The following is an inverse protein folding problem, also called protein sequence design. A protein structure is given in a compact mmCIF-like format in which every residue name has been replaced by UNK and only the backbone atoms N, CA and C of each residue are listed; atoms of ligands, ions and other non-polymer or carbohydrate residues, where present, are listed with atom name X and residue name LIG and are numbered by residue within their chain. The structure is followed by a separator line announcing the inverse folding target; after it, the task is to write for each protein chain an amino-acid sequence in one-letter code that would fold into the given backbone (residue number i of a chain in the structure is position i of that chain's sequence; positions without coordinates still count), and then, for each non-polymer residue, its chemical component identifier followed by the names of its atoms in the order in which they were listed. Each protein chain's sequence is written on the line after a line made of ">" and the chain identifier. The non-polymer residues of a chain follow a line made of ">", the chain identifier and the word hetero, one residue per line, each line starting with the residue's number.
data_IF_493222726617
#
_entry.id   IF_493222726617
#
_cell.length_a   1.000
_cell.length_b   1.000
_cell.length_c   1.000
_cell.angle_alpha   90.00
_cell.angle_beta   90.00
_cell.angle_gamma   90.00
#
_symmetry.space_group_name_H-M   'P 1'
#
loop_
_entity.id
_entity.type
_entity.pdbx_description
1 polymer ?
#
# COMPACT_ATOMS: atom_id res chain seq x y z
N UNK A 1 -9.55 22.28 -2.13
CA UNK A 1 -10.10 21.39 -1.11
C UNK A 1 -8.74 19.95 -0.36
N UNK A 2 -8.31 19.92 -1.40
CA UNK A 2 -7.27 18.59 -1.34
C UNK A 2 -5.89 18.81 -0.37
N UNK A 3 -5.60 20.02 -1.06
CA UNK A 3 -4.21 21.10 -0.35
C UNK A 3 -4.33 21.39 1.23
N UNK A 4 -5.48 21.18 1.29
CA UNK A 4 -5.88 21.84 3.15
C UNK A 4 -5.52 20.39 4.02
N UNK A 5 -5.42 19.41 3.46
CA UNK A 5 -5.40 18.36 3.89
C UNK A 5 -4.26 16.92 3.22
N UNK A 6 -3.24 17.84 2.59
CA UNK A 6 -2.03 16.97 2.20
C UNK A 6 -2.34 16.16 1.01
N UNK A 7 -3.51 16.34 0.55
CA UNK A 7 -4.18 14.88 -0.39
C UNK A 7 -3.41 14.76 -1.80
N UNK A 8 -3.20 13.81 -2.53
CA UNK A 8 -1.97 14.23 -3.75
C UNK A 8 -2.83 13.24 -4.50
N UNK A 9 -3.00 13.83 -5.78
CA UNK A 9 -3.88 13.08 -6.75
C UNK A 9 -2.80 13.07 -8.11
N UNK A 10 -2.31 14.24 -8.18
CA UNK A 10 -0.85 14.26 -9.27
C UNK A 10 0.49 14.84 -8.56
N UNK A 11 1.66 14.62 -9.62
CA UNK A 11 2.75 15.02 -9.42
C UNK A 11 3.00 16.05 -10.20
N UNK A 12 4.42 16.60 -9.62
CA UNK A 12 4.86 17.47 -11.17
C UNK A 12 4.91 17.30 -12.54
N UNK A 13 3.35 18.41 -13.15
CA UNK A 13 3.51 18.40 -14.38
C UNK A 13 4.07 18.69 -15.13
N UNK A 14 5.35 19.56 -14.70
CA UNK A 14 6.94 20.03 -15.55
C UNK A 14 7.59 19.11 -16.23
N UNK A 15 7.52 18.11 -15.26
CA UNK A 15 8.53 16.71 -15.24
C UNK A 15 7.26 15.67 -16.33
N UNK A 16 8.00 14.52 -17.31
CA UNK A 16 7.14 13.29 -17.65
C UNK A 16 7.43 12.19 -16.89
N UNK A 17 6.39 12.51 -16.00
CA UNK A 17 6.97 11.08 -14.80
C UNK A 17 5.68 10.74 -14.58
N UNK A 18 5.57 9.25 -14.35
CA UNK A 18 4.31 8.31 -14.28
C UNK A 18 4.64 7.53 -12.63
N UNK A 19 4.02 8.11 -11.65
CA UNK A 19 3.87 6.77 -10.66
C UNK A 19 2.87 6.09 -10.52
N UNK A 20 3.90 4.68 -10.63
CA UNK A 20 2.88 3.39 -10.53
C UNK A 20 2.09 2.93 -9.06
N UNK A 21 1.33 2.85 -9.14
CA UNK A 21 0.29 2.44 -7.67
C UNK A 21 -0.63 1.30 -7.78
N UNK A 22 -0.18 0.38 -6.75
CA UNK A 22 -1.47 -0.81 -6.66
C UNK A 22 -2.21 -0.80 -5.59
N UNK A 23 -3.54 -1.44 -6.02
CA UNK A 23 -4.30 -1.49 -4.79
C UNK A 23 -4.82 -2.91 -4.53
N UNK A 24 -4.09 -3.70 -3.38
CA UNK A 24 -3.97 -5.14 -3.51
C UNK A 24 -4.83 -5.59 -1.99
N UNK A 25 -5.75 -5.61 -2.74
CA UNK A 25 -7.19 -6.28 -1.95
C UNK A 25 -7.13 -8.16 -1.54
N UNK A 26 -6.88 -8.29 -2.83
CA UNK A 26 -6.81 -9.87 -2.94
C UNK A 26 -5.64 -10.07 -4.00
N UNK A 27 -5.39 -11.20 -3.89
CA UNK A 27 -3.71 -12.35 -4.96
C UNK A 27 -5.06 -13.24 -5.94
N UNK A 28 -4.87 -12.84 -7.04
CA UNK A 28 -4.88 -13.27 -8.42
C UNK A 28 -4.01 -14.27 -9.70
N UNK A 29 -2.99 -14.23 -8.45
CA UNK A 29 -1.78 -15.05 -9.19
C UNK A 29 -1.34 -14.51 -10.07
N UNK A 30 -1.08 -13.62 -9.86
CA UNK A 30 -0.07 -11.96 -10.81
C UNK A 30 0.64 -11.37 -9.93
N UNK A 31 0.50 -10.94 -8.95
CA UNK A 31 1.71 -10.23 -8.29
C UNK A 31 3.19 -10.27 -8.65
N UNK A 32 3.62 -11.85 -8.47
CA UNK A 32 4.29 -12.08 -8.81
C UNK A 32 5.09 -11.90 -9.75
N UNK A 33 4.69 -11.71 -10.95
CA UNK A 33 5.14 -11.27 -12.11
C UNK A 33 5.19 -10.02 -12.46
N UNK A 34 4.08 -9.67 -11.60
CA UNK A 34 4.03 -7.61 -11.94
C UNK A 34 5.87 -7.32 -10.94
N UNK A 35 5.63 -7.54 -10.03
CA UNK A 35 7.14 -7.68 -9.03
C UNK A 35 8.47 -7.75 -10.01
N UNK A 36 8.28 -9.06 -10.52
CA UNK A 36 9.32 -9.74 -11.49
C UNK A 36 9.74 -8.72 -12.69
N UNK A 37 8.45 -8.06 -13.59
CA UNK A 37 8.65 -7.00 -14.38
C UNK A 37 8.76 -5.80 -14.04
N UNK A 38 8.81 -5.05 -12.67
CA UNK A 38 8.96 -4.13 -12.00
C UNK A 38 10.70 -3.83 -11.95
N UNK A 39 11.04 -5.07 -11.43
CA UNK A 39 12.48 -5.44 -11.04
C UNK A 39 13.53 -5.54 -12.76
N UNK A 40 13.15 -5.86 -13.10
CA UNK A 40 13.40 -6.19 -14.68
C UNK A 40 13.77 -4.91 -15.46
N UNK A 41 12.42 -3.69 -14.98
CA UNK A 41 12.44 -2.12 -15.53
C UNK A 41 13.29 -1.31 -14.81
N UNK A 42 13.92 -2.19 -13.36
CA UNK A 42 14.33 -1.35 -12.39
C UNK A 42 13.48 0.09 -12.01
N UNK A 43 12.04 -0.34 -11.76
CA UNK A 43 11.33 0.77 -10.85
C UNK A 43 10.60 0.17 -10.09
N UNK A 44 10.63 1.36 -9.15
CA UNK A 44 9.53 1.40 -7.87
C UNK A 44 8.50 1.55 -8.16
N UNK A 45 6.96 0.98 -7.42
CA UNK A 45 5.72 0.82 -7.34
C UNK A 45 5.27 0.97 -5.63
N UNK A 46 4.38 1.93 -5.78
CA UNK A 46 3.91 1.72 -4.60
C UNK A 46 2.52 0.58 -4.33
N UNK A 47 2.44 0.17 -3.14
CA UNK A 47 1.59 -1.42 -3.84
C UNK A 47 0.71 -0.41 -2.04
N UNK A 48 -0.70 -0.42 -2.01
CA UNK A 48 -1.34 -0.74 -1.06
C UNK A 48 -2.43 -1.98 -0.74
N UNK A 49 -1.58 -2.16 0.59
CA UNK A 49 -2.41 -3.48 1.06
C UNK A 49 -3.00 -3.16 2.09
N UNK A 50 -4.50 -4.15 1.66
CA UNK A 50 -5.36 -4.67 2.98
C UNK A 50 -4.87 -5.73 3.74
N UNK A 51 -5.49 -5.57 5.28
CA UNK A 51 -5.08 -6.65 6.15
C UNK A 51 -5.17 -8.12 5.75
N UNK A 52 -6.18 -8.38 4.83
CA UNK A 52 -6.22 -9.93 4.56
C UNK A 52 -5.31 -10.09 3.36
N UNK A 53 -4.99 -9.48 2.93
CA UNK A 53 -3.87 -9.04 1.88
C UNK A 53 -2.46 -10.12 2.55
N UNK A 54 -2.49 -8.87 3.49
CA UNK A 54 -1.06 -9.14 4.34
C UNK A 54 -1.18 -10.82 5.04
N UNK A 55 -2.41 -11.11 5.17
CA UNK A 55 -2.44 -12.41 6.22
C UNK A 55 -2.28 -13.89 4.93
N UNK A 56 -2.71 -13.32 3.71
CA UNK A 56 -2.99 -14.25 3.07
C UNK A 56 -2.00 -14.37 2.27
N UNK A 57 -1.05 -13.24 2.26
CA UNK A 57 0.71 -13.42 1.14
C UNK A 57 1.53 -12.82 1.88
N UNK A 58 1.77 -13.48 2.78
CA UNK A 58 3.10 -12.47 3.34
C UNK A 58 4.45 -12.52 3.37
N UNK A 59 4.90 -14.06 2.12
CA UNK A 59 5.60 -13.37 1.41
C UNK A 59 5.38 -12.84 0.25
N UNK A 60 4.71 -12.49 -0.38
CA UNK A 60 4.37 -11.09 -1.52
C UNK A 60 5.05 -10.17 -1.19
N UNK A 61 4.31 -9.81 0.21
CA UNK A 61 4.61 -8.22 1.17
C UNK A 61 6.13 -8.41 1.45
N UNK A 62 6.77 -9.22 1.92
CA UNK A 62 8.42 -9.17 2.40
C UNK A 62 8.80 -8.76 0.78
N UNK A 63 9.10 -9.44 -0.29
CA UNK A 63 9.33 -9.19 -1.22
C UNK A 63 8.97 -8.07 -2.02
N UNK A 64 7.98 -7.18 -1.50
CA UNK A 64 7.88 -5.74 -2.26
C UNK A 64 8.64 -4.88 -1.29
N UNK A 65 8.55 -5.50 0.07
CA UNK A 65 9.86 -4.17 1.03
C UNK A 65 11.45 -4.66 0.45
N UNK A 66 11.53 -5.57 0.31
CA UNK A 66 13.07 -6.47 -0.14
C UNK A 66 13.60 -5.73 -1.62
N UNK A 67 12.68 -5.94 -2.27
CA UNK A 67 12.71 -5.41 -4.09
C UNK A 67 12.65 -3.76 -4.05
N UNK A 68 12.45 -3.14 -3.03
CA UNK A 68 12.67 -1.34 -2.63
C UNK A 68 11.05 -0.94 -3.22
N UNK A 69 9.95 -1.14 -3.01
CA UNK A 69 8.62 -0.95 -3.23
C UNK A 69 8.70 -0.30 -2.25
N UNK A 70 7.72 0.59 -1.69
CA UNK A 70 6.16 1.25 -1.06
C UNK A 70 5.22 0.41 -0.76
N UNK A 71 5.03 0.07 0.33
CA UNK A 71 4.03 -0.45 1.20
C UNK A 71 3.23 0.11 1.78
N UNK A 72 1.86 0.68 1.83
CA UNK A 72 1.28 1.59 2.09
C UNK A 72 -0.10 1.02 2.94
N UNK A 73 -0.92 1.92 3.24
CA UNK A 73 -2.18 1.31 3.75
C UNK A 73 -3.40 1.24 3.10
N UNK A 74 -4.24 0.40 2.69
CA UNK A 74 -5.37 0.44 2.10
C UNK A 74 -6.42 -0.06 3.38
N UNK A 75 -6.39 0.52 4.61
CA UNK A 75 -6.89 -0.45 5.67
C UNK A 75 -6.91 -1.91 5.71
N UNK A 76 -7.44 -1.86 7.34
CA UNK A 76 -6.93 -3.72 7.77
C UNK A 76 -7.97 -3.96 7.00
N UNK A 77 -9.47 -3.71 7.15
CA UNK A 77 -10.94 -4.15 6.44
C UNK A 77 -11.27 -3.83 5.37
N UNK A 78 -11.16 -2.93 4.61
CA UNK A 78 -11.62 -2.06 3.58
C UNK A 78 -13.17 -1.43 3.90
N UNK A 79 -13.21 -1.23 4.65
CA UNK A 79 -14.65 -0.69 4.97
C UNK A 79 -14.56 0.76 4.49
N UNK A 80 -15.67 1.61 3.96
CA UNK A 80 -16.00 3.25 3.40
C UNK A 80 -15.84 3.77 4.81
N UNK A 81 -14.67 4.62 4.16
CA UNK A 81 -14.01 5.61 5.48
C UNK A 81 -15.26 6.86 6.17
N UNK A 82 -15.87 7.12 5.03
CA UNK A 82 -17.08 7.68 5.66
C UNK A 82 -17.88 7.72 6.23
N UNK A 83 -18.18 6.60 6.65
CA UNK A 83 -19.44 6.19 6.95
C UNK A 83 -19.19 5.14 8.52
N UNK A 84 -17.43 5.48 9.25
CA UNK A 84 -17.16 5.05 10.05
C UNK A 84 -16.92 6.28 10.77
N UNK A 85 -16.11 5.96 12.22
CA UNK A 85 -16.00 6.87 13.29
C UNK A 85 -14.56 7.22 13.39
N UNK A 86 -13.79 8.08 13.46
CA UNK A 86 -12.37 8.41 14.18
C UNK A 86 -11.97 7.12 14.94
N UNK A 87 -12.60 6.57 15.71
CA UNK A 87 -11.78 5.80 16.57
C UNK A 87 -11.75 4.21 15.31
N UNK A 88 -12.91 4.52 14.85
CA UNK A 88 -12.83 2.72 13.91
C UNK A 88 -11.76 2.74 12.98
N UNK A 89 -11.54 4.07 11.95
CA UNK A 89 -10.30 4.72 11.08
C UNK A 89 -9.14 4.28 12.12
N UNK A 90 -9.15 5.03 12.68
CA UNK A 90 -7.51 4.87 13.85
C UNK A 90 -7.23 3.33 13.96
N UNK A 91 -8.43 2.66 14.25
CA UNK A 91 -8.27 1.20 14.34
C UNK A 91 -7.81 0.52 13.03
N UNK A 92 -8.57 0.48 12.15
CA UNK A 92 -8.37 0.27 10.74
C UNK A 92 -6.51 0.68 10.14
N UNK A 93 -6.06 1.49 10.60
CA UNK A 93 -4.71 1.93 10.36
C UNK A 93 -3.78 1.11 11.08
N UNK A 94 -3.79 1.41 12.53
CA UNK A 94 -3.01 0.52 13.80
C UNK A 94 -3.38 -0.87 13.55
N UNK A 95 -4.43 -1.88 12.93
CA UNK A 95 -4.12 -3.03 12.93
C UNK A 95 -3.60 -3.56 11.99
N UNK A 96 -3.78 -2.77 10.66
CA UNK A 96 -3.04 -2.67 9.48
C UNK A 96 -1.27 -3.24 10.12
N UNK A 97 -0.61 -1.48 10.83
CA UNK A 97 0.54 -1.53 10.59
C UNK A 97 0.87 -2.45 11.75
N UNK A 98 0.30 -2.67 12.31
CA UNK A 98 0.86 -4.19 13.38
C UNK A 98 0.89 -5.04 12.21
N UNK A 99 0.16 -5.70 11.60
CA UNK A 99 0.27 -6.96 10.60
C UNK A 99 1.45 -6.98 10.01
N UNK A 100 1.54 -5.77 9.08
CA UNK A 100 2.83 -5.27 8.45
C UNK A 100 3.72 -5.32 9.42
N UNK A 101 4.05 -5.12 10.70
CA UNK A 101 5.17 -5.00 11.14
C UNK A 101 5.64 -6.62 11.47
N UNK A 102 4.67 -7.21 12.01
CA UNK A 102 4.74 -8.58 12.26
C UNK A 102 5.28 -9.46 10.90
N UNK A 103 4.67 -9.71 9.78
CA UNK A 103 5.25 -9.75 8.79
C UNK A 103 7.25 -9.62 7.93
N UNK A 104 7.09 -8.49 8.50
CA UNK A 104 8.04 -7.42 7.49
C UNK A 104 9.27 -6.98 8.78
N UNK A 105 8.81 -6.94 9.81
CA UNK A 105 9.93 -6.55 10.83
C UNK A 105 9.98 -4.61 10.68
N UNK A 106 9.30 -4.15 9.65
CA UNK A 106 9.48 -2.91 9.38
C UNK A 106 8.14 -1.68 9.44
N UNK A 107 8.22 -0.43 9.68
CA UNK A 107 6.93 0.06 9.57
C UNK A 107 6.65 0.24 8.31
N UNK A 108 4.87 0.82 8.05
CA UNK A 108 4.39 0.98 7.00
C UNK A 108 5.02 2.23 6.28
N UNK A 109 4.62 2.33 4.98
CA UNK A 109 4.81 3.45 4.62
C UNK A 109 4.16 4.57 4.99
N UNK A 110 4.33 6.03 5.05
CA UNK A 110 2.89 6.89 5.47
C UNK A 110 2.17 7.52 4.43
N UNK A 111 1.44 6.51 3.34
CA UNK A 111 0.44 6.96 2.49
C UNK A 111 -0.50 5.74 2.93
N UNK A 112 -1.99 6.60 2.66
CA UNK A 112 -3.34 5.90 2.81
C UNK A 112 -4.07 6.08 1.22
N UNK A 113 -4.43 5.08 1.33
CA UNK A 113 -5.76 5.52 0.26
C UNK A 113 -6.45 4.25 0.10
#
# INVERSE_FOLDING_TARGET
>A
MLDKFSAIYVGDTSRKVVYLTFDEGYENGYTSSILDTLKENNITASFFVTGSYIDKNPELVRRMVEEGHYVCSHTSTHPSLPDISDAQLEKEIKDLEEKFRNVTGREIDRYLR
#
